data_IF_458446888542
#
_entry.id   IF_458446888542
#
_cell.length_a   1.000
_cell.length_b   1.000
_cell.length_c   1.000
_cell.angle_alpha   90.00
_cell.angle_beta   90.00
_cell.angle_gamma   90.00
#
_symmetry.space_group_name_H-M   'P 1'
#
loop_
_entity.id
_entity.type
_entity.pdbx_description
1 polymer ?
#
# COMPACT_ATOMS: atom_id res chain seq x y z
N UNK A 1 -59.71 2.37 7.11
CA UNK A 1 -58.73 3.54 6.40
C UNK A 1 -57.57 3.65 6.82
N UNK A 2 -57.39 3.32 8.33
CA UNK A 2 -56.58 3.60 9.19
C UNK A 2 -54.83 2.60 8.86
N UNK A 3 -54.86 1.24 8.96
CA UNK A 3 -54.26 0.59 8.49
C UNK A 3 -53.37 0.75 6.88
N UNK A 4 -53.15 1.50 5.52
CA UNK A 4 -53.05 1.95 4.81
C UNK A 4 -52.21 2.71 5.38
N UNK A 5 -52.23 4.03 5.88
CA UNK A 5 -51.68 5.09 6.20
C UNK A 5 -50.42 5.00 6.74
N UNK A 6 -50.67 4.07 7.71
CA UNK A 6 -49.47 3.33 8.58
C UNK A 6 -48.31 2.61 7.57
N UNK A 7 -48.72 1.45 7.07
CA UNK A 7 -48.02 0.89 6.29
C UNK A 7 -47.55 1.75 4.78
N UNK A 8 -48.02 3.14 4.66
CA UNK A 8 -47.31 4.36 3.69
C UNK A 8 -46.06 4.57 4.19
N UNK A 9 -46.40 5.01 5.68
CA UNK A 9 -45.42 5.94 6.70
C UNK A 9 -44.08 4.78 7.47
N UNK A 10 -44.05 3.56 7.37
CA UNK A 10 -43.25 2.40 7.26
C UNK A 10 -42.36 2.09 6.49
N UNK A 11 -42.93 2.51 5.19
CA UNK A 11 -42.07 1.92 3.58
C UNK A 11 -41.53 3.29 3.44
N UNK A 12 -42.10 4.92 3.65
CA UNK A 12 -41.23 5.69 3.16
C UNK A 12 -40.22 5.95 4.39
N UNK A 13 -40.53 5.62 5.72
CA UNK A 13 -39.39 5.85 6.79
C UNK A 13 -38.65 4.09 6.27
N UNK A 14 -38.44 3.26 5.93
CA UNK A 14 -37.57 2.52 5.49
C UNK A 14 -36.75 2.67 3.91
N UNK A 15 -37.23 3.32 3.22
CA UNK A 15 -36.85 3.64 2.09
C UNK A 15 -35.47 4.97 2.29
N UNK A 16 -36.10 6.29 3.52
CA UNK A 16 -34.96 6.90 3.72
C UNK A 16 -33.75 6.90 4.54
N UNK A 17 -34.38 5.60 5.63
CA UNK A 17 -32.72 5.21 6.40
C UNK A 17 -31.81 3.77 5.11
N UNK A 18 -32.30 3.14 4.39
CA UNK A 18 -31.73 2.76 3.09
C UNK A 18 -31.06 4.04 2.61
N UNK A 19 -31.62 5.28 2.32
CA UNK A 19 -30.47 5.81 1.68
C UNK A 19 -29.75 6.66 2.42
N UNK A 20 -29.95 7.22 3.45
CA UNK A 20 -29.08 7.58 4.86
C UNK A 20 -27.77 6.46 4.79
N UNK A 21 -28.29 5.10 5.08
CA UNK A 21 -27.01 3.93 5.53
C UNK A 21 -26.08 4.41 4.02
N UNK A 22 -26.51 4.13 2.91
CA UNK A 22 -25.70 4.35 1.63
C UNK A 22 -25.22 5.56 1.06
N UNK A 23 -25.72 6.61 1.68
CA UNK A 23 -24.80 7.95 2.00
C UNK A 23 -23.96 7.51 2.93
N UNK A 24 -24.04 7.26 4.04
CA UNK A 24 -23.16 7.21 4.92
C UNK A 24 -22.01 6.37 5.06
N UNK A 25 -22.15 5.10 4.14
CA UNK A 25 -21.43 3.97 3.75
C UNK A 25 -20.65 4.74 2.32
N UNK A 26 -20.73 5.19 1.63
CA UNK A 26 -20.62 6.11 0.65
C UNK A 26 -19.66 7.03 1.16
N UNK A 27 -19.64 7.68 1.98
CA UNK A 27 -18.80 8.83 2.88
C UNK A 27 -17.70 8.26 3.71
N UNK A 28 -17.73 7.16 4.15
CA UNK A 28 -16.94 6.33 4.73
C UNK A 28 -15.94 5.95 3.66
N UNK A 29 -16.57 5.50 2.91
CA UNK A 29 -15.46 4.53 1.41
C UNK A 29 -14.76 5.44 0.96
N UNK A 30 -14.76 6.99 0.97
CA UNK A 30 -14.28 8.01 0.02
C UNK A 30 -13.30 8.00 0.50
N UNK A 31 -12.13 6.74 -0.13
CA UNK A 31 -10.82 6.50 0.22
C UNK A 31 -9.93 7.79 -0.56
N UNK A 32 -9.57 8.65 0.69
CA UNK A 32 -8.69 10.15 -0.05
C UNK A 32 -7.75 9.32 -0.98
N UNK A 33 -7.82 9.74 -2.40
CA UNK A 33 -6.63 9.70 -3.34
C UNK A 33 -5.88 10.48 -3.03
N UNK A 34 -4.35 10.02 -2.57
CA UNK A 34 -3.33 10.46 -2.16
C UNK A 34 -2.74 10.95 -3.43
N UNK A 35 -2.39 11.98 -3.83
CA UNK A 35 -1.55 12.18 -5.55
C UNK A 35 -0.71 13.07 -5.07
N UNK A 36 1.01 12.10 -4.96
CA UNK A 36 1.75 12.84 -4.12
C UNK A 36 3.24 12.36 -5.30
N UNK A 37 3.99 13.80 -5.96
CA UNK A 37 4.82 13.07 -6.60
C UNK A 37 6.37 13.72 -6.09
N UNK A 38 7.05 12.54 -6.32
CA UNK A 38 8.29 13.02 -5.68
C UNK A 38 9.51 12.69 -6.75
N UNK A 39 10.34 13.58 -6.01
CA UNK A 39 11.56 13.79 -6.79
C UNK A 39 12.92 12.98 -6.61
N UNK A 40 13.42 12.19 -7.66
CA UNK A 40 14.96 11.64 -7.79
C UNK A 40 15.53 12.36 -8.60
N UNK A 41 16.99 12.08 -7.94
CA UNK A 41 17.56 11.66 -6.94
C UNK A 41 17.56 12.35 -5.62
N UNK A 42 17.17 11.43 -4.18
CA UNK A 42 17.30 12.25 -3.29
C UNK A 42 18.75 11.95 -2.48
N UNK A 43 18.96 12.69 -0.87
CA UNK A 43 19.67 12.24 -0.70
C UNK A 43 19.43 10.78 0.31
N UNK A 44 20.71 9.86 0.32
CA UNK A 44 20.87 8.61 0.81
C UNK A 44 20.80 8.60 2.46
N UNK A 45 19.59 8.54 3.02
CA UNK A 45 19.63 8.39 4.53
C UNK A 45 19.15 6.72 5.17
N UNK A 46 19.33 6.66 6.31
CA UNK A 46 19.49 5.17 6.64
C UNK A 46 17.56 5.04 7.04
N UNK A 47 17.44 4.32 6.14
CA UNK A 47 15.53 3.96 5.98
C UNK A 47 15.09 2.36 7.24
N UNK A 48 16.23 1.77 7.55
CA UNK A 48 15.65 0.54 8.43
C UNK A 48 14.72 1.38 9.93
N UNK A 49 14.38 2.05 10.23
CA UNK A 49 13.57 2.18 11.30
C UNK A 49 12.16 2.34 10.99
N UNK A 50 11.98 2.58 9.46
CA UNK A 50 10.67 1.99 8.81
C UNK A 50 10.19 0.75 8.54
N UNK A 51 11.24 -0.05 8.42
CA UNK A 51 11.04 -1.69 8.69
C UNK A 51 10.70 -2.46 10.17
N UNK A 52 11.54 -1.47 10.90
CA UNK A 52 11.70 -1.97 12.28
C UNK A 52 11.22 -1.25 13.37
N UNK A 53 9.98 -0.58 14.10
CA UNK A 53 9.75 0.29 14.31
C UNK A 53 10.34 -0.07 16.08
N UNK A 54 10.70 -1.24 16.67
CA UNK A 54 11.74 -1.54 17.88
C UNK A 54 12.75 -1.45 17.86
N UNK A 55 13.55 -1.71 16.95
CA UNK A 55 15.26 -1.81 16.77
C UNK A 55 15.41 0.16 16.18
N UNK A 56 14.81 1.18 16.62
CA UNK A 56 14.81 2.16 16.45
C UNK A 56 16.03 2.44 17.47
N UNK A 57 16.27 1.25 18.10
CA UNK A 57 18.09 1.18 19.13
C UNK A 57 18.77 0.43 18.08
N UNK A 58 20.05 1.70 17.51
CA UNK A 58 20.98 1.08 17.44
C UNK A 58 21.27 0.81 16.10
N UNK A 59 20.58 1.22 15.12
CA UNK A 59 21.02 1.03 13.51
C UNK A 59 22.32 1.63 13.44
N UNK A 60 23.65 0.84 13.90
CA UNK A 60 25.40 1.67 13.79
C UNK A 60 25.54 1.68 12.09
N UNK A 61 24.60 2.51 11.05
CA UNK A 61 24.93 2.46 9.51
C UNK A 61 25.88 3.99 10.04
N UNK A 62 26.62 4.21 8.95
CA UNK A 62 27.25 5.49 8.66
C UNK A 62 26.61 6.69 8.23
N UNK A 63 24.92 5.91 7.54
CA UNK A 63 24.11 6.93 6.58
C UNK A 63 23.23 8.01 8.22
N UNK A 64 23.37 9.01 7.40
CA UNK A 64 21.92 10.15 8.56
C UNK A 64 21.14 8.99 8.88
N UNK A 65 20.53 9.51 9.92
CA UNK A 65 18.96 8.89 10.41
C UNK A 65 18.14 9.81 11.13
N UNK A 66 16.90 9.43 10.74
CA UNK A 66 16.03 10.59 11.17
C UNK A 66 15.77 11.83 10.02
N UNK A 67 16.16 11.92 9.02
CA UNK A 67 16.13 12.27 7.72
C UNK A 67 15.33 12.15 6.69
N UNK A 68 14.42 13.08 6.73
CA UNK A 68 13.05 12.53 5.71
C UNK A 68 13.55 12.71 4.14
N UNK A 69 13.38 11.80 3.63
CA UNK A 69 13.92 11.97 1.89
C UNK A 69 12.54 11.66 0.95
N UNK A 70 12.79 11.73 -0.05
CA UNK A 70 11.68 11.16 -1.31
C UNK A 70 11.72 9.94 -1.05
N UNK A 71 13.17 8.95 -0.70
CA UNK A 71 12.79 7.61 -0.49
C UNK A 71 12.39 7.28 0.54
N UNK A 72 12.71 7.57 2.00
CA UNK A 72 11.90 7.04 2.51
C UNK A 72 10.71 7.54 2.65
N UNK A 73 9.76 8.83 2.29
CA UNK A 73 8.39 8.75 1.76
C UNK A 73 7.72 7.98 0.90
N UNK A 74 8.31 7.49 -0.46
CA UNK A 74 8.18 6.64 -0.62
C UNK A 74 7.63 5.23 -0.42
N UNK A 75 8.65 4.57 0.49
CA UNK A 75 8.73 3.71 1.46
C UNK A 75 7.78 3.38 2.27
N UNK A 76 7.53 5.19 2.97
CA UNK A 76 6.08 5.01 4.00
C UNK A 76 5.30 4.30 3.46
N UNK A 77 4.85 4.94 1.61
CA UNK A 77 3.40 4.86 1.59
C UNK A 77 3.10 3.33 1.12
N UNK A 78 4.18 2.81 0.36
CA UNK A 78 4.53 1.44 -0.06
C UNK A 78 4.04 0.45 1.55
N UNK A 79 4.00 1.05 2.68
CA UNK A 79 4.28 0.25 3.44
C UNK A 79 2.79 0.22 4.34
N UNK A 80 2.35 1.24 3.90
CA UNK A 80 1.13 2.37 4.30
C UNK A 80 -0.37 0.77 3.47
N UNK A 81 0.02 0.37 2.35
CA UNK A 81 -1.12 -0.33 1.96
C UNK A 81 -1.43 -1.16 2.84
N UNK A 82 -2.31 -2.02 3.19
CA UNK A 82 -3.41 -2.50 4.08
C UNK A 82 -4.20 -3.89 3.14
N UNK A 83 -4.62 -3.19 1.53
CA UNK A 83 -5.57 -4.23 1.08
C UNK A 83 -4.98 -4.93 -0.30
N UNK A 84 -4.37 -4.12 -1.06
CA UNK A 84 -3.79 -4.13 -2.57
C UNK A 84 -2.37 -3.42 -2.78
N UNK A 85 -1.32 -3.37 -3.62
CA UNK A 85 -0.33 -2.87 -4.03
C UNK A 85 0.17 -3.68 -5.82
N UNK A 86 -0.21 -2.26 -6.38
CA UNK A 86 0.36 -2.39 -8.10
C UNK A 86 1.68 -1.78 -7.81
N UNK A 87 2.47 -2.74 -8.75
CA UNK A 87 3.88 -2.07 -8.95
C UNK A 87 3.94 -2.60 -10.69
N UNK A 88 4.39 -1.07 -11.21
CA UNK A 88 4.68 -1.17 -12.49
C UNK A 88 5.57 -0.87 -12.70
N UNK A 89 6.56 -1.68 -12.96
CA UNK A 89 7.93 -1.05 -13.35
C UNK A 89 8.89 -1.57 -14.03
N UNK A 90 10.00 -0.56 -15.22
CA UNK A 90 10.73 -1.68 -15.76
C UNK A 90 11.91 -2.23 -15.17
N UNK A 91 12.46 -1.49 -14.20
CA UNK A 91 13.54 -2.65 -13.84
C UNK A 91 13.34 -2.58 -12.00
N UNK A 92 13.71 -3.16 -11.42
CA UNK A 92 13.17 -3.67 -9.67
C UNK A 92 14.57 -4.10 -9.76
N UNK A 93 15.77 -3.16 -8.95
CA UNK A 93 17.06 -4.16 -8.02
C UNK A 93 17.10 -3.50 -6.87
N UNK A 94 16.31 -2.44 -5.97
CA UNK A 94 16.49 -2.21 -5.21
C UNK A 94 15.86 -2.88 -3.78
N UNK A 95 16.88 -3.43 -2.97
CA UNK A 95 16.81 -4.47 -2.04
C UNK A 95 15.92 -3.40 -1.12
N UNK A 96 15.48 -2.67 -0.54
CA UNK A 96 14.40 -2.35 0.66
C UNK A 96 13.50 -1.71 0.20
N UNK A 97 13.38 -1.56 -1.49
CA UNK A 97 12.23 -1.69 -2.11
C UNK A 97 11.26 -3.47 -1.68
N UNK A 98 12.36 -4.40 -2.46
CA UNK A 98 11.73 -5.33 -2.46
C UNK A 98 11.66 -6.10 -1.26
N UNK A 99 12.26 -5.80 0.49
CA UNK A 99 11.69 -6.23 1.45
C UNK A 99 10.44 -5.48 1.79
N UNK A 100 10.38 -3.92 1.38
CA UNK A 100 8.91 -3.97 1.97
C UNK A 100 7.64 -4.50 1.17
N UNK A 101 7.61 -4.72 0.02
CA UNK A 101 6.74 -5.41 -1.04
C UNK A 101 6.94 -7.02 -0.06
N UNK A 102 7.77 -7.74 0.26
CA UNK A 102 8.19 -8.79 0.79
C UNK A 102 7.20 -8.57 2.55
N UNK A 103 7.14 -7.76 3.19
CA UNK A 103 6.77 -7.47 4.35
C UNK A 103 5.68 -7.44 4.00
N UNK A 104 4.77 -6.38 3.32
CA UNK A 104 3.37 -6.31 2.95
C UNK A 104 2.49 -7.68 2.43
N UNK A 105 3.48 -8.83 1.84
CA UNK A 105 2.99 -10.02 1.05
C UNK A 105 2.52 -10.67 2.22
N UNK A 106 4.07 -10.90 3.52
CA UNK A 106 3.40 -11.39 4.98
C UNK A 106 2.32 -10.87 5.94
N UNK A 107 1.85 -9.72 5.46
CA UNK A 107 0.73 -9.14 5.95
C UNK A 107 -1.03 -9.50 5.33
N UNK A 108 -0.35 -10.32 4.06
CA UNK A 108 -1.66 -10.47 3.73
C UNK A 108 -1.96 -9.17 2.07
N UNK A 109 -1.20 -8.09 1.80
CA UNK A 109 -1.68 -7.63 1.57
C UNK A 109 -1.53 -8.17 0.06
N UNK A 110 -2.21 -7.92 -0.88
CA UNK A 110 -2.18 -8.54 -2.24
C UNK A 110 -1.41 -7.59 -2.91
N UNK A 111 -0.52 -8.53 -3.80
CA UNK A 111 0.77 -7.86 -4.88
C UNK A 111 1.02 -8.41 -5.80
N UNK A 112 0.90 -7.59 -6.75
CA UNK A 112 0.68 -7.62 -8.17
C UNK A 112 1.73 -6.77 -8.99
N UNK A 113 2.71 -7.32 -9.67
CA UNK A 113 3.75 -6.64 -10.27
C UNK A 113 3.70 -6.74 -11.89
N UNK A 114 4.21 -5.68 -12.62
CA UNK A 114 4.25 -5.66 -13.91
C UNK A 114 5.53 -5.39 -13.95
N UNK A 115 6.22 -5.97 -14.62
CA UNK A 115 8.03 -5.64 -15.07
C UNK A 115 8.45 -6.13 -16.44
N UNK A 116 9.37 -5.46 -16.86
CA UNK A 116 9.78 -5.78 -18.10
C UNK A 116 10.23 -6.96 -18.43
N UNK A 117 10.14 -8.17 -19.15
CA UNK A 117 10.83 -9.51 -19.00
C UNK A 117 12.26 -9.69 -19.41
N UNK A 118 13.02 -9.11 -19.61
CA UNK A 118 14.43 -8.54 -19.96
C UNK A 118 14.85 -8.80 -18.85
N UNK A 119 14.82 -7.10 -18.07
CA UNK A 119 14.74 -6.93 -17.02
C UNK A 119 14.99 -7.41 -16.03
N UNK A 120 13.73 -8.56 -15.79
CA UNK A 120 13.55 -8.85 -14.40
C UNK A 120 14.44 -10.59 -14.41
N UNK A 121 14.97 -10.65 -15.46
CA UNK A 121 16.36 -11.45 -15.37
C UNK A 121 17.57 -11.25 -15.12
N UNK A 122 17.98 -9.74 -14.92
CA UNK A 122 19.51 -9.54 -14.88
C UNK A 122 19.64 -9.92 -13.78
N UNK A 123 21.22 -9.89 -13.69
CA UNK A 123 22.06 -9.80 -12.55
C UNK A 123 21.66 -8.70 -11.41
N UNK A 124 21.18 -8.73 -9.95
CA UNK A 124 20.46 -7.86 -9.09
C UNK A 124 19.24 -7.87 -9.35
N UNK A 125 18.35 -8.17 -10.01
CA UNK A 125 17.39 -7.77 -10.06
C UNK A 125 16.49 -8.71 -8.89
N UNK A 126 15.36 -7.97 -8.38
CA UNK A 126 14.56 -8.67 -7.31
C UNK A 126 13.26 -9.21 -7.54
N UNK A 127 13.11 -9.48 -8.87
CA UNK A 127 12.14 -10.02 -9.36
C UNK A 127 11.86 -11.54 -8.76
N UNK A 128 12.75 -11.97 -8.98
CA UNK A 128 13.56 -13.48 -8.56
C UNK A 128 12.98 -13.88 -7.44
N UNK A 129 13.36 -13.07 -6.46
CA UNK A 129 12.71 -13.33 -4.97
C UNK A 129 11.45 -12.63 -4.72
N UNK A 130 10.78 -11.92 -5.21
CA UNK A 130 9.63 -11.90 -5.23
C UNK A 130 8.53 -13.01 -5.68
N UNK A 131 8.79 -13.45 -6.97
CA UNK A 131 8.18 -14.65 -7.65
C UNK A 131 8.27 -15.36 -6.16
N UNK A 132 9.50 -16.28 -5.50
CA UNK A 132 9.45 -17.01 -5.25
C UNK A 132 8.57 -16.84 -3.50
N UNK A 133 8.39 -16.09 -3.11
CA UNK A 133 7.40 -15.48 -2.33
C UNK A 133 5.96 -15.39 -2.92
N UNK A 134 5.95 -15.38 -3.55
CA UNK A 134 4.39 -15.69 -4.02
C UNK A 134 4.29 -17.05 -4.67
N UNK A 135 5.14 -18.21 -4.23
CA UNK A 135 4.95 -19.24 -5.09
C UNK A 135 4.52 -19.67 -6.21
N UNK A 136 5.01 -18.98 -6.83
CA UNK A 136 5.31 -18.35 -8.58
C UNK A 136 6.44 -19.74 -9.58
N UNK A 137 6.26 -19.96 -10.25
CA UNK A 137 6.75 -21.09 -10.81
C UNK A 137 8.13 -20.35 -11.02
N UNK A 138 9.47 -20.95 -10.99
CA UNK A 138 10.68 -20.01 -10.52
C UNK A 138 10.78 -20.67 -12.54
#
# INVERSE_FOLDING_TARGET
MWSVKVVGLGVVAFSLSLELLGWLFGRLRHKRTLNKVLFFPSEVACVEHLFSPNSARACICPLPHGVETSFSRLLCHILSATSSLDLCVFSFSNMDLSRAVLLLHKKAVTIRVLSDKDYSAITGSQIGILRKAGGGPT
#
